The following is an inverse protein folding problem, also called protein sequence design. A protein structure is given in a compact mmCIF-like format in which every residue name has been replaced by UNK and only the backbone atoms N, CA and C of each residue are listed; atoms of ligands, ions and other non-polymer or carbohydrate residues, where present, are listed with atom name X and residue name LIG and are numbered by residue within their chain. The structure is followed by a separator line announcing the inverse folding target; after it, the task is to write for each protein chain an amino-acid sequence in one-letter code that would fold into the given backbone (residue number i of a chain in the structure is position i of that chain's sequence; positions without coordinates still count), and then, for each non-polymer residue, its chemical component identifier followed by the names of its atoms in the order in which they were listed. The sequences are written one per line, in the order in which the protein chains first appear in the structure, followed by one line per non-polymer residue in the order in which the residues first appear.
data_IF_258274037791
#
_entry.id   IF_258274037791
#
_cell.length_a   1.000
_cell.length_b   1.000
_cell.length_c   1.000
_cell.angle_alpha   90.00
_cell.angle_beta   90.00
_cell.angle_gamma   90.00
#
_symmetry.space_group_name_H-M   'P 1'
#
loop_
_entity.id
_entity.type
_entity.pdbx_description
1 polymer ?
#
# COMPACT_ATOMS: atom_id res chain seq x y z
N UNK A 1 -1.87 12.97 -13.76
CA UNK A 1 -2.77 12.58 -14.04
C UNK A 1 -2.24 11.41 -15.54
N UNK A 2 -2.38 10.18 -15.34
CA UNK A 2 -1.89 9.27 -16.21
C UNK A 2 -3.02 8.75 -16.94
N UNK A 3 -3.53 8.74 -18.25
CA UNK A 3 -4.70 8.35 -18.12
C UNK A 3 -3.83 7.46 -19.84
N UNK A 4 -4.70 6.14 -19.20
CA UNK A 4 -4.61 4.85 -20.58
C UNK A 4 -5.89 4.45 -20.47
N UNK A 5 -6.42 5.18 -21.85
CA UNK A 5 -8.11 4.85 -22.29
C UNK A 5 -8.96 4.47 -21.45
N UNK A 6 -8.72 3.27 -20.28
CA UNK A 6 -10.36 2.96 -19.91
C UNK A 6 -9.92 2.70 -18.39
N UNK A 7 -9.19 2.84 -18.41
CA UNK A 7 -8.72 2.78 -16.61
C UNK A 7 -9.65 4.03 -15.51
N UNK A 8 -10.29 4.08 -15.03
CA UNK A 8 -10.69 5.01 -14.12
C UNK A 8 -9.60 4.80 -12.53
N UNK A 9 -8.60 5.17 -12.76
CA UNK A 9 -7.78 5.35 -11.95
C UNK A 9 -8.27 6.29 -10.62
N UNK A 10 -8.01 5.34 -9.39
CA UNK A 10 -8.36 6.10 -8.47
C UNK A 10 -7.42 7.05 -8.05
N UNK A 11 -7.84 8.46 -7.58
CA UNK A 11 -7.42 9.53 -7.42
C UNK A 11 -6.40 9.12 -5.72
N UNK A 12 -6.83 7.86 -5.32
CA UNK A 12 -5.74 7.13 -4.07
C UNK A 12 -4.78 6.79 -4.64
N UNK A 13 -3.45 6.35 -4.15
CA UNK A 13 -2.62 5.39 -4.01
C UNK A 13 -3.07 4.57 -3.60
N UNK A 14 -2.57 3.12 -4.15
CA UNK A 14 -2.48 1.65 -3.22
C UNK A 14 -1.57 1.36 -2.37
N UNK A 15 -1.52 1.59 -1.35
CA UNK A 15 -0.98 1.02 0.05
C UNK A 15 -1.10 -0.05 0.27
N UNK A 16 -0.46 -1.23 0.30
CA UNK A 16 -1.02 -2.67 1.10
C UNK A 16 0.22 -3.25 2.20
N UNK A 17 1.00 -1.65 2.50
CA UNK A 17 1.45 -2.17 3.85
C UNK A 17 1.58 -3.14 4.26
N UNK A 18 0.17 -2.94 5.30
CA UNK A 18 -0.64 -3.37 6.31
C UNK A 18 -0.92 -4.73 6.32
N UNK A 19 -1.29 -5.47 4.97
CA UNK A 19 -1.77 -6.55 4.11
C UNK A 19 -0.08 -7.51 4.03
N UNK A 20 1.11 -7.37 3.77
CA UNK A 20 2.31 -7.78 3.28
C UNK A 20 2.48 -9.76 4.08
N UNK A 21 1.95 -9.42 5.20
CA UNK A 21 1.85 -10.62 5.74
C UNK A 21 1.14 -11.44 5.82
N UNK A 22 -0.61 -10.66 5.83
CA UNK A 22 -1.39 -12.31 5.40
C UNK A 22 -1.21 -12.43 3.68
N UNK A 23 -0.77 -11.89 3.12
CA UNK A 23 -0.49 -11.91 1.19
C UNK A 23 0.49 -13.17 1.52
N UNK A 24 1.49 -13.29 2.56
CA UNK A 24 2.22 -14.01 2.25
C UNK A 24 1.95 -14.99 2.63
N UNK A 25 1.16 -15.46 3.19
CA UNK A 25 0.67 -16.31 3.96
C UNK A 25 -0.14 -16.79 3.12
N UNK A 26 -0.80 -15.89 2.29
CA UNK A 26 -1.17 -16.66 0.77
C UNK A 26 -0.48 -17.43 -0.02
N UNK A 27 0.76 -17.08 0.27
CA UNK A 27 1.74 -17.70 -0.78
C UNK A 27 2.31 -16.60 -2.14
N UNK A 28 2.39 -15.51 -1.85
CA UNK A 28 2.62 -14.13 -2.70
C UNK A 28 4.19 -14.21 -2.18
N UNK A 29 4.94 -13.78 -2.84
CA UNK A 29 6.64 -13.93 -2.64
C UNK A 29 7.31 -12.37 -3.28
N UNK A 30 6.07 -11.84 -4.30
CA UNK A 30 6.62 -11.02 -5.14
C UNK A 30 5.68 -9.57 -5.19
N UNK A 31 5.99 -8.39 -4.44
CA UNK A 31 5.50 -7.18 -4.37
C UNK A 31 6.27 -6.36 -5.54
N UNK A 32 5.46 -5.77 -6.45
CA UNK A 32 6.24 -4.35 -6.89
C UNK A 32 5.45 -2.88 -6.86
N UNK A 33 6.22 -1.84 -6.59
CA UNK A 33 5.42 -0.49 -6.45
C UNK A 33 5.71 -0.06 -7.58
N UNK A 34 4.40 0.63 -8.08
CA UNK A 34 4.62 1.78 -9.11
C UNK A 34 5.02 3.40 -7.92
N UNK A 35 5.84 3.60 -8.93
CA UNK A 35 6.89 5.21 -8.68
C UNK A 35 5.61 6.07 -8.92
N UNK A 36 5.09 6.66 -7.66
CA UNK A 36 4.41 7.93 -7.33
C UNK A 36 5.47 8.88 -7.33
N UNK A 37 5.09 10.25 -6.54
CA UNK A 37 5.23 11.65 -6.62
C UNK A 37 5.62 11.70 -5.01
N UNK A 38 6.82 11.81 -4.58
CA UNK A 38 7.52 11.55 -3.13
C UNK A 38 8.51 10.68 -3.21
N UNK A 39 9.43 10.11 -2.05
CA UNK A 39 10.72 9.91 -1.74
C UNK A 39 10.02 8.43 -1.52
N UNK A 40 9.98 7.47 -3.11
CA UNK A 40 9.76 6.20 -3.56
C UNK A 40 10.94 5.27 -3.02
N UNK A 41 11.97 5.79 -2.18
CA UNK A 41 13.06 5.01 -1.38
C UNK A 41 12.81 4.78 -0.36
N UNK A 42 12.29 5.74 0.33
CA UNK A 42 11.74 5.60 1.77
C UNK A 42 10.43 4.97 1.66
N UNK A 43 9.61 4.79 1.03
CA UNK A 43 8.29 3.88 0.58
C UNK A 43 8.89 2.47 0.22
N UNK A 44 10.22 2.31 -0.57
CA UNK A 44 10.21 0.81 -0.66
C UNK A 44 11.43 0.69 0.55
N UNK A 45 12.05 1.03 1.29
CA UNK A 45 12.33 0.75 2.62
C UNK A 45 11.45 0.26 3.44
N UNK A 46 10.05 0.99 3.70
CA UNK A 46 9.13 0.63 4.96
C UNK A 46 8.45 -0.95 4.22
N UNK A 47 8.01 -0.72 3.33
CA UNK A 47 7.68 -1.94 2.30
C UNK A 47 8.77 -3.33 3.07
N UNK A 48 9.98 -2.87 2.77
CA UNK A 48 11.11 -4.15 2.77
C UNK A 48 10.89 -4.42 4.36
N UNK A 49 11.03 -3.57 5.08
CA UNK A 49 10.97 -3.68 6.52
C UNK A 49 10.06 -4.92 6.63
N UNK A 50 8.58 -4.58 6.77
CA UNK A 50 7.67 -5.21 7.11
C UNK A 50 7.98 -6.60 6.43
N UNK A 51 8.25 -6.42 5.18
CA UNK A 51 8.81 -8.05 5.02
C UNK A 51 9.89 -8.62 5.60
N UNK A 52 10.51 -8.47 5.87
CA UNK A 52 11.99 -8.44 6.40
C UNK A 52 11.52 -8.68 8.47
N UNK A 53 9.94 -8.48 8.86
CA UNK A 53 10.01 -8.62 10.41
C UNK A 53 10.38 -7.01 10.84
N UNK A 54 10.64 -6.27 10.59
CA UNK A 54 11.44 -5.28 10.94
C UNK A 54 10.70 -4.08 11.94
N UNK A 55 9.46 -3.78 10.87
CA UNK A 55 8.62 -2.81 11.28
C UNK A 55 7.54 -3.40 11.05
N UNK A 56 6.41 -2.94 12.23
CA UNK A 56 5.27 -3.59 12.34
C UNK A 56 3.99 -2.98 11.17
N UNK A 57 2.97 -3.56 10.41
CA UNK A 57 2.71 -3.07 9.38
C UNK A 57 1.89 -1.32 9.57
N UNK A 58 1.23 -1.24 10.70
CA UNK A 58 0.05 -0.65 11.25
C UNK A 58 1.60 0.70 11.39
N UNK A 59 2.67 0.58 11.52
CA UNK A 59 3.70 1.92 11.33
C UNK A 59 4.00 2.12 10.14
N UNK A 60 4.20 1.48 9.28
CA UNK A 60 5.23 0.90 7.84
C UNK A 60 3.65 1.99 7.52
N UNK A 61 2.33 1.59 7.83
CA UNK A 61 0.88 2.71 7.36
C UNK A 61 1.30 3.96 7.18
N UNK A 62 1.91 4.20 8.56
CA UNK A 62 1.57 5.50 9.38
C UNK A 62 2.97 6.11 8.83
N UNK A 63 4.07 6.03 8.61
CA UNK A 63 5.56 6.22 7.47
C UNK A 63 4.80 6.75 6.27
N UNK A 64 4.53 5.69 5.77
CA UNK A 64 3.96 5.73 3.84
C UNK A 64 3.18 7.06 4.30
N UNK A 65 1.98 6.92 5.03
CA UNK A 65 1.06 7.94 4.98
C UNK A 65 1.62 9.65 4.73
N UNK A 66 2.89 9.65 5.61
CA UNK A 66 3.67 10.67 6.01
C UNK A 66 4.52 11.43 4.49
N UNK A 67 4.54 10.68 3.69
CA UNK A 67 5.53 10.30 2.47
C UNK A 67 4.60 10.80 0.82
N UNK A 68 3.18 10.87 1.47
CA UNK A 68 2.23 10.52 0.25
C UNK A 68 2.21 11.87 0.10
N UNK A 69 2.28 12.97 0.61
CA UNK A 69 2.14 14.55 0.61
C UNK A 69 0.03 14.56 0.70
N UNK A 70 -0.70 13.91 1.76
CA UNK A 70 -1.71 14.14 2.14
C UNK A 70 -2.50 13.37 0.84
N UNK A 71 -2.04 12.48 -0.16
CA UNK A 71 -2.60 12.03 -0.85
C UNK A 71 -3.02 10.61 -0.03
N UNK A 72 -4.88 10.67 -0.48
CA UNK A 72 -5.74 9.23 0.09
C UNK A 72 -5.13 8.37 0.29
N UNK A 73 -5.45 6.91 0.21
CA UNK A 73 -4.45 5.85 0.93
C UNK A 73 -5.81 4.54 0.31
N UNK A 74 -5.69 3.75 -0.30
CA UNK A 74 -6.90 2.64 -0.32
C UNK A 74 -6.15 1.22 -0.86
N UNK A 75 -6.91 -0.21 -0.41
CA UNK A 75 -6.18 -0.81 0.01
C UNK A 75 -7.06 -2.08 -1.35
N UNK A 76 -7.57 -1.41 -2.68
CA UNK A 76 -8.23 -1.88 -3.34
C UNK A 76 -9.14 -2.59 -2.92
N UNK A 77 -10.15 -3.68 -3.37
CA UNK A 77 -11.28 -5.01 -3.05
C UNK A 77 -10.61 -5.62 -1.94
N UNK A 78 -9.32 -5.75 -1.28
CA UNK A 78 -9.20 -6.30 -0.70
C UNK A 78 -9.68 -7.24 0.42
N UNK A 79 -10.11 -6.24 1.16
CA UNK A 79 -10.85 -5.97 2.87
C UNK A 79 -12.14 -6.37 2.09
N UNK A 80 -12.97 -6.46 1.23
CA UNK A 80 -14.62 -6.64 0.83
C UNK A 80 -14.94 -5.10 0.66
N UNK A 81 -14.58 -3.98 0.90
CA UNK A 81 -14.82 -2.30 0.69
C UNK A 81 -14.87 -2.44 -0.23
N UNK A 82 -15.47 -0.95 -0.59
CA UNK A 82 -14.71 -0.09 -1.55
C UNK A 82 -13.80 0.18 -1.75
N UNK A 83 -13.43 0.38 -3.50
CA UNK A 83 -11.95 0.05 -3.92
C UNK A 83 -11.25 0.88 -3.68
N UNK A 84 -11.93 2.41 -2.96
CA UNK A 84 -11.41 3.71 -2.68
C UNK A 84 -11.10 4.16 -1.59
N UNK A 85 -11.88 3.03 -0.15
CA UNK A 85 -11.60 3.00 0.95
C UNK A 85 -10.18 2.48 1.69
N UNK A 86 -9.45 2.59 2.55
CA UNK A 86 -8.53 2.25 3.29
C UNK A 86 -8.46 1.87 4.72
N UNK A 87 -8.38 0.25 4.92
CA UNK A 87 -8.56 -0.56 5.98
C UNK A 87 -6.95 -0.10 6.27
N UNK A 88 -6.70 0.00 7.70
CA UNK A 88 -5.34 0.42 8.42
C UNK A 88 -4.68 -1.26 9.21
N UNK A 89 -5.55 -1.87 9.31
CA UNK A 89 -5.26 -3.08 10.07
C UNK A 89 -5.83 -4.59 8.85
N UNK A 90 -4.95 -5.67 9.36
CA UNK A 90 -5.12 -6.77 8.86
C UNK A 90 -6.35 -7.49 9.05
N UNK A 91 -6.65 -8.34 7.70
CA UNK A 91 -7.83 -8.70 7.62
C UNK A 91 -7.66 -9.87 9.38
N UNK A 92 -9.04 -9.73 9.92
CA UNK A 92 -8.83 -10.57 11.09
C UNK A 92 -9.89 -12.08 10.48
#
# INVERSE_FOLDING_TARGET
LAVNGVQALSHAYCNMAGDLSVLRDFGIRRFRLSPHSGDMVRIAEAFRAVLDNKMAPEEANAAIAGETGGMPLANGYFHGKAGAAFEGGSLM
#
